data_IF_605640462765
#
_entry.id   IF_605640462765
#
_cell.length_a   1.000
_cell.length_b   1.000
_cell.length_c   1.000
_cell.angle_alpha   90.00
_cell.angle_beta   90.00
_cell.angle_gamma   90.00
#
_symmetry.space_group_name_H-M   'P 1'
#
loop_
_entity.id
_entity.type
_entity.pdbx_description
1 polymer ?
#
# COMPACT_ATOMS: atom_id res chain seq x y z
N UNK A 1 14.67 40.83 4.45
CA UNK A 1 15.45 39.03 4.64
C UNK A 1 15.22 38.65 3.34
N UNK A 2 15.96 38.74 2.23
CA UNK A 2 15.53 38.08 0.55
C UNK A 2 15.90 36.61 1.06
N UNK A 3 14.97 36.10 1.13
CA UNK A 3 14.85 34.69 0.97
C UNK A 3 14.35 34.01 -0.27
N UNK A 4 15.91 33.66 -0.95
CA UNK A 4 16.09 33.09 -2.47
C UNK A 4 15.09 32.11 -2.17
N UNK A 5 14.24 32.11 -3.68
CA UNK A 5 13.34 31.34 -3.89
C UNK A 5 13.62 29.89 -4.12
N UNK A 6 15.29 29.84 -4.02
CA UNK A 6 15.94 28.57 -4.48
C UNK A 6 15.52 27.21 -3.97
N UNK A 7 14.62 27.08 -2.21
CA UNK A 7 13.94 25.93 -2.00
C UNK A 7 12.56 25.73 -2.44
N UNK A 8 11.97 26.55 -3.81
CA UNK A 8 10.82 26.27 -4.37
C UNK A 8 11.00 26.05 -5.68
N UNK A 9 12.34 25.99 -6.17
CA UNK A 9 12.37 26.27 -7.37
C UNK A 9 12.31 24.27 -8.38
N UNK A 10 13.07 23.66 -7.41
CA UNK A 10 12.67 22.24 -7.82
C UNK A 10 10.76 21.86 -7.86
N UNK A 11 10.35 22.26 -7.14
CA UNK A 11 8.92 22.25 -7.29
C UNK A 11 8.32 22.92 -8.21
N UNK A 12 9.02 24.05 -8.71
CA UNK A 12 8.02 25.08 -9.66
C UNK A 12 8.42 24.13 -10.95
N UNK A 13 9.92 23.64 -10.60
CA UNK A 13 10.50 22.86 -12.45
C UNK A 13 9.84 21.50 -12.53
N UNK A 14 8.71 20.86 -11.18
CA UNK A 14 8.37 19.55 -11.43
C UNK A 14 7.08 19.96 -11.59
N UNK A 15 6.52 21.10 -11.91
CA UNK A 15 4.49 21.90 -11.57
C UNK A 15 3.96 21.17 -10.23
N UNK A 16 5.02 21.50 -9.60
CA UNK A 16 3.86 20.62 -8.25
C UNK A 16 3.69 21.99 -7.16
N UNK A 17 3.97 23.50 -7.50
CA UNK A 17 3.42 24.25 -7.32
C UNK A 17 2.30 24.69 -6.98
N UNK A 18 1.06 25.00 -6.70
CA UNK A 18 -0.06 25.71 -6.54
C UNK A 18 -0.22 26.94 -6.23
N UNK A 19 -1.42 27.37 -6.68
CA UNK A 19 -2.18 28.85 -6.61
C UNK A 19 -1.57 29.78 -5.95
N UNK A 20 -0.99 30.18 -4.20
CA UNK A 20 -0.28 31.74 -4.00
C UNK A 20 1.35 31.49 -4.13
N UNK A 21 1.89 30.07 -3.82
CA UNK A 21 3.11 29.38 -4.25
C UNK A 21 3.85 29.89 -5.13
N UNK A 22 3.02 29.55 -6.23
CA UNK A 22 3.39 29.43 -7.94
C UNK A 22 3.54 30.61 -8.32
N UNK A 23 2.58 31.77 -7.44
CA UNK A 23 2.68 33.06 -8.57
C UNK A 23 3.83 33.83 -7.55
N UNK A 24 3.98 33.52 -6.28
CA UNK A 24 5.13 34.25 -5.33
C UNK A 24 6.79 33.41 -5.99
N UNK A 25 6.72 32.75 -6.88
CA UNK A 25 7.99 32.24 -7.06
C UNK A 25 7.65 32.96 -8.73
N UNK A 26 6.75 32.82 -9.47
CA UNK A 26 7.09 33.49 -11.05
C UNK A 26 7.13 34.74 -10.26
N UNK A 27 6.80 35.63 -9.61
CA UNK A 27 6.87 37.30 -9.32
C UNK A 27 8.38 37.40 -8.68
N UNK A 28 8.76 36.53 -8.23
CA UNK A 28 9.99 36.15 -7.28
C UNK A 28 11.23 36.54 -9.31
N UNK A 29 11.20 35.18 -9.86
CA UNK A 29 11.82 35.28 -10.99
C UNK A 29 11.72 36.34 -11.99
N UNK A 30 10.45 37.30 -12.34
CA UNK A 30 10.73 38.30 -13.02
C UNK A 30 11.69 39.38 -12.44
N UNK A 31 12.24 39.54 -10.87
CA UNK A 31 12.89 40.36 -10.08
C UNK A 31 14.32 39.77 -10.32
N UNK A 32 14.83 38.45 -9.83
CA UNK A 32 15.77 37.87 -9.78
C UNK A 32 16.42 37.24 -10.65
N UNK A 33 17.79 37.74 -11.26
CA UNK A 33 18.50 37.25 -11.91
C UNK A 33 19.40 35.84 -11.22
N UNK A 34 19.48 35.46 -10.21
CA UNK A 34 20.38 34.66 -9.86
C UNK A 34 19.39 33.77 -9.61
N UNK A 35 18.08 33.67 -8.87
CA UNK A 35 17.00 32.71 -9.38
C UNK A 35 16.63 32.17 -10.65
N UNK A 36 16.76 32.96 -11.70
CA UNK A 36 16.44 32.75 -13.22
C UNK A 36 17.35 31.98 -13.52
N UNK A 37 18.92 32.04 -12.99
CA UNK A 37 20.25 31.45 -14.03
C UNK A 37 20.17 29.78 -13.23
N UNK A 38 19.86 29.79 -11.80
CA UNK A 38 19.83 28.67 -11.18
C UNK A 38 18.64 27.74 -11.71
N UNK A 39 17.14 28.45 -11.81
CA UNK A 39 16.46 27.44 -12.53
C UNK A 39 16.51 26.75 -14.14
N UNK A 40 17.45 27.94 -14.81
CA UNK A 40 18.07 27.43 -15.88
C UNK A 40 19.13 25.91 -16.00
N UNK A 41 20.10 26.20 -14.76
CA UNK A 41 20.84 25.09 -14.88
C UNK A 41 19.95 24.02 -14.11
N UNK A 42 18.98 24.24 -13.33
CA UNK A 42 18.00 22.62 -13.01
C UNK A 42 17.72 22.33 -14.48
N UNK A 43 16.93 22.99 -15.55
CA UNK A 43 16.26 22.46 -16.83
C UNK A 43 17.10 21.96 -17.41
N UNK A 44 18.68 22.21 -17.79
CA UNK A 44 19.92 21.61 -18.31
C UNK A 44 20.17 20.71 -17.96
N UNK A 45 19.95 20.51 -16.61
CA UNK A 45 20.28 18.97 -16.05
C UNK A 45 19.54 17.89 -15.89
N UNK A 46 18.20 18.44 -15.93
CA UNK A 46 16.86 17.64 -16.46
C UNK A 46 16.93 17.10 -18.03
N UNK A 47 17.25 18.24 -18.92
CA UNK A 47 17.57 17.41 -20.13
C UNK A 47 18.63 16.99 -20.30
N UNK A 48 19.62 16.68 -19.40
CA UNK A 48 20.71 15.79 -19.72
C UNK A 48 20.71 14.45 -19.39
N UNK A 49 19.84 14.35 -18.16
CA UNK A 49 19.25 12.84 -17.75
C UNK A 49 18.09 12.60 -18.55
N UNK A 50 17.38 13.10 -19.20
CA UNK A 50 16.20 12.64 -20.55
C UNK A 50 17.20 12.43 -21.26
N UNK A 51 18.09 13.21 -21.64
CA UNK A 51 18.95 12.29 -22.97
C UNK A 51 19.86 10.98 -22.95
N UNK A 52 20.22 10.89 -21.34
CA UNK A 52 20.39 9.40 -21.46
C UNK A 52 20.11 8.13 -21.82
N UNK A 53 20.19 7.82 -22.29
CA UNK A 53 19.37 6.16 -22.39
C UNK A 53 19.27 5.52 -21.53
N UNK A 54 18.11 4.79 -21.12
CA UNK A 54 17.62 3.94 -19.92
C UNK A 54 18.92 2.74 -19.43
N UNK A 55 18.84 2.57 -18.88
CA UNK A 55 20.29 1.43 -18.51
C UNK A 55 19.55 0.13 -19.36
N UNK A 56 20.76 -0.18 -19.71
CA UNK A 56 20.49 -1.72 -20.94
C UNK A 56 19.84 -2.69 -20.40
N UNK A 57 19.79 -2.74 -19.03
CA UNK A 57 19.31 -4.12 -17.94
C UNK A 57 17.78 -3.76 -17.56
N UNK A 58 17.00 -2.85 -18.01
CA UNK A 58 15.55 -2.85 -17.95
C UNK A 58 14.55 -3.58 -17.81
N UNK A 59 14.45 -5.00 -17.12
CA UNK A 59 13.83 -6.27 -17.08
C UNK A 59 12.57 -5.77 -17.96
N UNK A 60 11.95 -6.42 -19.22
CA UNK A 60 10.82 -6.76 -19.69
C UNK A 60 10.02 -6.63 -18.94
N UNK A 61 8.45 -5.68 -19.05
CA UNK A 61 7.34 -5.73 -17.93
C UNK A 61 6.99 -7.09 -17.89
N UNK A 62 6.80 -8.02 -19.10
CA UNK A 62 6.63 -9.61 -19.15
C UNK A 62 7.40 -9.99 -17.99
N UNK A 63 8.78 -10.11 -18.10
CA UNK A 63 9.42 -10.84 -16.85
C UNK A 63 9.66 -10.56 -15.91
N UNK A 64 9.66 -9.11 -15.75
CA UNK A 64 9.07 -8.60 -14.15
C UNK A 64 8.16 -9.15 -13.42
N UNK A 65 6.48 -9.02 -13.82
CA UNK A 65 5.41 -9.28 -13.65
C UNK A 65 5.62 -11.20 -12.90
N UNK A 66 7.03 -11.78 -13.87
CA UNK A 66 6.81 -13.53 -13.92
C UNK A 66 7.73 -13.40 -12.19
N UNK A 67 8.64 -12.53 -12.60
CA UNK A 67 9.61 -12.68 -11.48
C UNK A 67 8.91 -12.02 -9.94
N UNK A 68 8.11 -11.47 -10.09
CA UNK A 68 7.46 -11.05 -9.07
C UNK A 68 6.88 -11.49 -8.62
N UNK A 69 5.40 -12.30 -9.33
CA UNK A 69 4.44 -13.40 -9.13
C UNK A 69 5.24 -14.53 -8.10
N UNK A 70 6.72 -14.76 -8.61
CA UNK A 70 7.09 -15.71 -8.05
C UNK A 70 7.46 -15.53 -6.27
N UNK A 71 7.85 -14.68 -6.17
CA UNK A 71 8.73 -14.03 -4.84
C UNK A 71 7.20 -13.42 -3.76
N UNK A 72 6.30 -13.61 -4.67
CA UNK A 72 5.13 -12.78 -3.47
C UNK A 72 4.58 -13.90 -2.97
N UNK A 73 4.49 -14.12 -1.03
CA UNK A 73 4.09 -15.09 -0.63
C UNK A 73 2.65 -15.46 -0.70
N UNK A 74 2.13 -16.77 -0.98
CA UNK A 74 1.25 -16.86 -1.14
C UNK A 74 0.95 -16.76 0.19
N UNK A 75 -0.26 -15.47 0.44
CA UNK A 75 -1.22 -15.63 1.42
C UNK A 75 -2.47 -16.91 1.35
N UNK A 76 -2.02 -17.61 2.47
CA UNK A 76 -2.70 -19.34 2.31
C UNK A 76 -4.33 -17.91 2.67
N UNK A 77 -5.17 -18.12 1.76
CA UNK A 77 -7.12 -17.98 2.38
C UNK A 77 -6.73 -18.71 3.28
N UNK A 78 -7.19 -18.50 4.29
CA UNK A 78 -7.36 -18.58 5.32
C UNK A 78 -9.04 -18.94 5.46
N UNK A 79 -9.57 -19.95 4.80
CA UNK A 79 -10.53 -21.05 4.47
C UNK A 79 -10.57 -21.68 6.10
N UNK A 80 -11.24 -21.26 7.07
CA UNK A 80 -11.78 -21.60 8.06
C UNK A 80 -12.15 -22.76 7.94
N UNK A 81 -11.94 -23.81 8.31
CA UNK A 81 -12.61 -24.79 8.75
C UNK A 81 -12.62 -25.19 9.82
N UNK A 82 -12.84 -24.53 11.02
CA UNK A 82 -12.91 -24.63 12.07
C UNK A 82 -14.56 -24.30 12.53
N UNK A 83 -15.49 -24.08 12.02
CA UNK A 83 -16.86 -24.32 12.39
C UNK A 83 -17.79 -25.53 12.40
N UNK A 84 -16.97 -26.37 12.12
CA UNK A 84 -17.83 -27.64 11.19
C UNK A 84 -17.82 -28.34 13.09
N UNK A 85 -16.04 -28.66 13.66
CA UNK A 85 -15.65 -28.71 15.06
C UNK A 85 -16.29 -28.78 16.18
N UNK A 86 -17.34 -27.22 16.12
CA UNK A 86 -17.54 -26.94 17.19
C UNK A 86 -19.08 -27.47 17.65
N UNK A 87 -19.91 -28.37 16.88
CA UNK A 87 -20.99 -28.49 16.77
C UNK A 87 -20.80 -29.82 16.74
N UNK A 88 -20.17 -30.33 16.35
CA UNK A 88 -19.80 -32.20 17.20
C UNK A 88 -19.82 -32.16 18.53
N UNK A 89 -18.60 -31.53 18.87
CA UNK A 89 -18.41 -31.57 20.49
C UNK A 89 -19.39 -31.48 21.45
N UNK A 90 -20.53 -30.45 21.22
CA UNK A 90 -21.61 -30.41 22.02
C UNK A 90 -22.72 -31.28 21.81
N UNK A 91 -22.81 -32.09 21.06
CA UNK A 91 -23.99 -33.10 20.69
C UNK A 91 -23.37 -34.51 21.54
N UNK A 92 -21.76 -34.68 21.48
CA UNK A 92 -21.69 -35.66 22.64
C UNK A 92 -22.08 -35.96 23.72
N UNK A 93 -21.85 -34.49 24.53
CA UNK A 93 -22.41 -34.22 25.85
C UNK A 93 -24.02 -34.33 26.25
N UNK A 94 -25.04 -33.35 24.93
CA UNK A 94 -26.11 -33.67 25.12
C UNK A 94 -26.73 -34.79 25.07
N UNK A 95 -26.54 -35.69 24.15
CA UNK A 95 -27.14 -37.11 24.32
C UNK A 95 -27.05 -37.85 25.00
N UNK A 96 -25.71 -38.01 25.84
CA UNK A 96 -25.50 -39.14 26.93
C UNK A 96 -26.11 -38.38 28.35
N UNK A 97 -26.63 -36.76 28.33
CA UNK A 97 -27.40 -36.93 29.56
C UNK A 97 -28.83 -36.59 29.21
N UNK A 98 -28.97 -36.91 27.63
CA UNK A 98 -30.66 -37.14 27.38
C UNK A 98 -31.03 -38.78 27.83
N UNK A 99 -29.82 -39.37 26.81
CA UNK A 99 -29.87 -41.20 27.11
C UNK A 99 -30.28 -40.76 29.14
N UNK A 100 -29.27 -40.55 30.18
CA UNK A 100 -29.49 -40.82 31.32
C UNK A 100 -30.56 -40.47 31.76
N UNK A 101 -31.28 -39.29 31.38
CA UNK A 101 -32.31 -38.60 32.11
C UNK A 101 -33.87 -39.56 31.65
N UNK A 102 -33.97 -39.75 30.59
CA UNK A 102 -34.80 -40.91 30.11
C UNK A 102 -34.72 -42.53 30.80
N UNK A 103 -33.66 -43.19 31.19
CA UNK A 103 -32.94 -44.55 31.86
C UNK A 103 -33.83 -43.76 33.43
N UNK A 104 -32.99 -42.71 33.97
CA UNK A 104 -33.52 -42.71 35.15
C UNK A 104 -35.14 -42.31 34.95
N UNK A 105 -36.02 -41.85 34.48
CA UNK A 105 -37.01 -41.68 34.69
C UNK A 105 -38.44 -42.74 33.83
N UNK A 106 -37.62 -44.01 33.26
CA UNK A 106 -38.67 -45.00 32.94
C UNK A 106 -38.14 -46.03 34.43
N UNK A 107 -37.08 -46.23 34.95
CA UNK A 107 -36.60 -46.85 36.64
C UNK A 107 -38.00 -46.11 37.43
N UNK A 108 -37.92 -44.88 38.00
CA UNK A 108 -38.39 -44.41 38.48
C UNK A 108 -40.04 -44.73 38.59
N UNK A 109 -40.63 -45.01 37.48
CA UNK A 109 -41.75 -45.20 37.38
C UNK A 109 -42.11 -46.89 36.95
N UNK A 110 -41.27 -47.50 36.69
CA UNK A 110 -41.51 -48.93 36.91
C UNK A 110 -40.72 -49.81 38.30
N UNK A 111 -40.78 -48.62 39.50
CA UNK A 111 -40.53 -49.09 40.83
C UNK A 111 -41.25 -48.31 42.20
#
# INVERSE_FOLDING_TARGET
>A
MTEHASEWLNAYLDGELGGLRQRQVEQHLERCAACRAELEALRGLSALLRETPPAAEFTPTGRFVTNLMLSLPRHPDASQPRKAASLGWWLAPAGLLGAWFFLRTVLTLTG
#
